data_IF_442131724858
#
_entry.id   IF_442131724858
#
_cell.length_a   1.000
_cell.length_b   1.000
_cell.length_c   1.000
_cell.angle_alpha   90.00
_cell.angle_beta   90.00
_cell.angle_gamma   90.00
#
_symmetry.space_group_name_H-M   'P 1'
#
loop_
_entity.id
_entity.type
_entity.pdbx_description
1 polymer ?
#
# COMPACT_ATOMS: atom_id res chain seq x y z
N UNK A 1 -5.02 0.53 -7.65
CA UNK A 1 -4.59 0.05 -8.78
C UNK A 1 -3.97 1.40 -8.89
N UNK A 2 -3.16 0.94 -9.84
CA UNK A 2 -1.97 2.20 -10.57
C UNK A 2 -2.85 2.48 -11.76
N UNK A 3 -2.48 4.02 -11.76
CA UNK A 3 -3.44 4.81 -12.95
C UNK A 3 -1.80 5.81 -13.35
N UNK A 4 -2.11 5.89 -15.04
CA UNK A 4 -1.54 6.77 -15.94
C UNK A 4 -2.02 8.12 -16.64
N UNK A 5 -3.88 8.02 -16.43
CA UNK A 5 -4.12 9.35 -16.78
C UNK A 5 -5.31 9.47 -16.01
N UNK A 6 -5.52 10.93 -15.00
CA UNK A 6 -6.60 10.80 -14.68
C UNK A 6 -7.74 11.13 -15.43
N UNK A 7 -8.97 10.66 -15.75
CA UNK A 7 -9.62 11.21 -16.00
C UNK A 7 -10.98 11.94 -15.72
N UNK A 8 -11.14 13.11 -16.66
CA UNK A 8 -11.95 14.04 -15.50
C UNK A 8 -13.45 13.62 -14.93
N UNK A 9 -13.18 13.84 -13.64
CA UNK A 9 -14.28 13.20 -12.56
C UNK A 9 -14.91 14.21 -11.71
N UNK A 10 -16.01 13.90 -11.65
CA UNK A 10 -16.89 14.78 -10.47
C UNK A 10 -16.79 14.49 -9.04
N UNK A 11 -15.53 13.42 -8.87
CA UNK A 11 -15.33 13.09 -7.37
C UNK A 11 -13.90 12.94 -7.39
N UNK A 12 -12.93 13.36 -6.24
CA UNK A 12 -11.59 12.62 -5.78
C UNK A 12 -11.87 10.98 -6.09
N UNK A 13 -10.63 10.53 -6.18
CA UNK A 13 -10.32 8.76 -6.00
C UNK A 13 -11.01 8.31 -4.75
N UNK A 14 -10.68 9.34 -3.74
CA UNK A 14 -10.90 9.15 -1.88
C UNK A 14 -12.21 9.14 -1.82
N UNK A 15 -13.27 10.29 -2.26
CA UNK A 15 -14.63 10.52 -2.09
C UNK A 15 -15.48 9.06 -3.46
N UNK A 16 -14.42 8.30 -4.10
CA UNK A 16 -15.22 7.69 -4.95
C UNK A 16 -14.60 5.85 -3.97
N UNK A 17 -13.78 5.93 -3.39
CA UNK A 17 -13.78 5.09 -2.67
C UNK A 17 -14.58 4.69 -1.49
N UNK A 18 -14.35 5.83 -0.55
CA UNK A 18 -15.71 5.84 0.61
C UNK A 18 -16.75 6.02 -0.06
N UNK A 19 -17.67 6.04 -1.42
CA UNK A 19 -19.17 5.82 -1.82
C UNK A 19 -19.27 4.57 -2.08
N UNK A 20 -18.17 3.83 -2.83
CA UNK A 20 -18.62 2.76 -3.07
C UNK A 20 -18.19 1.69 -2.22
N UNK A 21 -17.17 1.34 -1.15
CA UNK A 21 -17.34 0.97 -0.13
C UNK A 21 -18.65 1.12 0.70
N UNK A 22 -19.06 2.09 1.19
CA UNK A 22 -20.04 2.34 1.77
C UNK A 22 -21.86 2.03 1.37
N UNK A 23 -21.66 2.10 0.22
CA UNK A 23 -23.11 1.58 -0.52
C UNK A 23 -22.58 0.27 -0.95
N UNK A 24 -21.44 -0.37 -1.20
CA UNK A 24 -22.06 -1.66 -1.13
C UNK A 24 -21.74 -2.76 0.03
N UNK A 25 -21.35 -2.32 1.12
CA UNK A 25 -21.11 -2.37 2.59
C UNK A 25 -20.28 -3.80 2.21
N UNK A 26 -19.26 -3.33 1.81
CA UNK A 26 -18.13 -4.07 1.61
C UNK A 26 -16.91 -4.01 2.17
N UNK A 27 -15.59 -4.58 2.95
CA UNK A 27 -14.36 -3.86 2.68
C UNK A 27 -13.49 -4.10 1.26
N UNK A 28 -12.07 -3.17 1.63
CA UNK A 28 -11.34 -3.26 0.14
C UNK A 28 -10.25 -4.07 0.96
N UNK A 29 -8.76 -4.22 -0.29
CA UNK A 29 -7.87 -4.48 -0.35
C UNK A 29 -7.41 -3.57 -0.54
N UNK A 30 -6.36 -2.96 -0.01
CA UNK A 30 -5.46 -2.00 0.21
C UNK A 30 -3.92 -2.37 -0.41
N UNK A 31 -3.88 -1.42 -1.77
CA UNK A 31 -2.17 -1.62 -2.21
C UNK A 31 -1.21 -0.72 -2.12
N UNK A 32 -0.16 -1.12 -1.06
CA UNK A 32 0.71 0.36 -0.68
C UNK A 32 1.57 0.56 -1.81
N UNK A 33 1.95 -0.13 -2.83
CA UNK A 33 2.89 0.28 -4.01
C UNK A 33 2.36 0.95 -4.54
N UNK A 34 0.45 0.94 -5.16
CA UNK A 34 -0.28 1.66 -5.90
C UNK A 34 -0.36 3.11 -5.72
N UNK A 35 -0.40 3.28 -3.78
CA UNK A 35 -0.36 4.75 -3.66
C UNK A 35 0.84 5.27 -4.11
N UNK A 36 2.32 4.84 -3.12
CA UNK A 36 3.33 5.06 -4.12
C UNK A 36 3.21 5.96 -5.40
N UNK A 37 3.28 4.48 -6.37
CA UNK A 37 3.15 5.06 -7.67
C UNK A 37 2.59 6.36 -8.11
N UNK A 38 0.94 6.04 -7.73
CA UNK A 38 0.24 7.34 -8.31
C UNK A 38 0.18 8.59 -7.61
N UNK A 39 1.01 8.42 -5.85
CA UNK A 39 1.68 9.88 -5.44
C UNK A 39 2.73 10.56 -6.88
N UNK A 40 3.68 9.75 -7.28
CA UNK A 40 4.86 10.40 -8.24
C UNK A 40 3.88 10.58 -9.57
N UNK A 41 3.43 9.89 -9.89
CA UNK A 41 2.83 9.61 -11.55
C UNK A 41 1.73 11.28 -11.42
N UNK A 42 1.26 11.22 -10.07
CA UNK A 42 -0.24 12.94 -10.16
C UNK A 42 0.30 13.68 -9.40
N UNK A 43 1.45 13.61 -8.51
CA UNK A 43 2.07 14.64 -7.46
C UNK A 43 1.47 15.17 -6.64
N UNK A 44 0.74 14.16 -5.60
CA UNK A 44 0.21 14.50 -4.47
C UNK A 44 1.49 13.64 -3.33
N UNK A 45 1.24 13.74 -2.12
CA UNK A 45 1.61 13.23 -1.35
C UNK A 45 0.73 11.79 -0.39
N UNK A 46 1.68 10.68 -0.62
CA UNK A 46 1.30 9.66 -0.63
C UNK A 46 1.01 9.07 1.41
N UNK A 47 1.35 10.10 1.89
CA UNK A 47 1.18 9.97 3.55
C UNK A 47 0.08 10.60 3.93
N UNK A 48 -0.44 11.64 3.42
CA UNK A 48 -1.83 12.48 3.13
C UNK A 48 -2.99 11.65 2.50
N UNK A 49 -2.68 11.19 1.61
CA UNK A 49 -3.32 10.39 1.19
C UNK A 49 -3.75 8.50 1.36
N UNK A 50 -2.75 8.40 1.95
CA UNK A 50 -2.90 7.29 3.36
C UNK A 50 -4.29 7.41 4.17
N UNK A 51 -3.07 8.65 5.34
CA UNK A 51 -4.48 9.21 6.31
C UNK A 51 -5.69 9.53 6.43
N UNK A 52 -6.27 9.40 5.13
CA UNK A 52 -7.39 9.78 4.35
C UNK A 52 -8.22 8.58 4.34
N UNK A 53 -7.51 7.35 3.73
CA UNK A 53 -8.63 5.74 3.86
C UNK A 53 -9.02 5.42 4.80
N UNK A 54 -10.43 4.81 4.71
CA UNK A 54 -11.45 4.44 5.72
C UNK A 54 -10.72 3.49 6.09
N UNK A 55 -10.15 3.71 7.48
CA UNK A 55 -9.34 2.54 8.28
C UNK A 55 -10.33 1.58 8.36
N UNK A 56 -11.51 1.35 9.11
CA UNK A 56 -12.32 0.50 9.28
C UNK A 56 -12.68 -0.75 8.28
N UNK A 57 -12.31 -0.25 6.76
CA UNK A 57 -12.84 -1.22 5.84
C UNK A 57 -11.49 -1.85 5.46
N UNK A 58 -10.20 -1.67 5.68
CA UNK A 58 -9.24 -2.73 4.90
C UNK A 58 -8.89 -3.61 5.64
N UNK A 59 -9.40 -4.45 4.40
CA UNK A 59 -9.04 -6.39 5.27
C UNK A 59 -7.96 -6.97 4.73
N UNK A 60 -7.15 -6.61 3.73
CA UNK A 60 -5.86 -6.68 3.97
C UNK A 60 -5.01 -5.76 2.19
N UNK A 61 -3.84 -6.39 2.41
CA UNK A 61 -2.83 -5.48 1.52
C UNK A 61 -1.96 -6.24 0.94
N UNK A 62 -1.16 -5.38 -0.07
CA UNK A 62 -0.17 -5.95 -1.13
C UNK A 62 0.56 -4.68 -1.15
N UNK A 63 2.22 -5.30 -0.94
CA UNK A 63 3.27 -4.54 -0.93
C UNK A 63 4.27 -4.82 -2.03
N UNK A 64 4.59 -4.36 -3.37
CA UNK A 64 5.42 -4.66 -4.04
C UNK A 64 6.61 -3.72 -4.30
N UNK A 65 7.16 -3.88 -5.57
CA UNK A 65 8.44 -2.81 -6.24
C UNK A 65 7.59 -2.86 -7.44
N UNK A 66 8.33 -1.27 -8.38
CA UNK A 66 8.12 -0.91 -9.32
C UNK A 66 9.04 -0.47 -10.28
N UNK A 67 9.13 -0.35 -11.08
CA UNK A 67 9.46 0.03 -12.16
C UNK A 67 9.34 1.46 -12.56
N UNK A 68 11.06 2.07 -12.69
CA UNK A 68 11.16 3.35 -12.61
C UNK A 68 11.42 3.85 -14.22
N UNK A 69 10.82 4.32 -14.94
CA UNK A 69 10.43 4.60 -16.26
C UNK A 69 11.53 5.70 -16.23
N UNK A 70 11.11 7.31 -15.81
CA UNK A 70 11.45 8.68 -15.66
C UNK A 70 11.60 9.30 -14.47
N UNK A 71 11.78 10.48 -14.14
CA UNK A 71 11.84 11.02 -12.58
C UNK A 71 10.62 10.93 -12.14
N UNK A 72 8.90 11.50 -13.23
CA UNK A 72 8.01 11.65 -12.90
C UNK A 72 7.11 10.31 -13.20
N UNK A 73 7.52 9.37 -13.22
CA UNK A 73 6.51 8.15 -13.94
C UNK A 73 7.56 6.92 -13.51
N UNK A 74 6.58 6.18 -12.75
CA UNK A 74 6.62 4.92 -12.14
C UNK A 74 5.32 3.86 -12.79
N UNK A 75 5.90 2.64 -13.16
CA UNK A 75 5.33 1.90 -13.93
C UNK A 75 4.99 0.47 -12.83
N UNK A 76 3.54 0.30 -12.65
CA UNK A 76 3.50 -1.03 -11.50
C UNK A 76 3.66 -2.67 -11.81
N UNK A 77 5.23 -2.77 -12.69
CA UNK A 77 5.37 -4.31 -12.94
C UNK A 77 5.21 -4.95 -12.34
N UNK A 78 5.47 -4.77 -10.29
CA UNK A 78 5.57 -5.38 -9.38
C UNK A 78 6.98 -6.64 -9.63
N UNK A 79 7.88 -6.11 -10.30
CA UNK A 79 8.87 -6.97 -10.99
C UNK A 79 10.19 -6.54 -10.11
N UNK A 80 9.73 -6.03 -9.38
CA UNK A 80 11.45 -5.31 -8.87
C UNK A 80 11.25 -5.21 -7.29
N UNK A 81 12.25 -5.18 -6.06
CA UNK A 81 12.66 -5.32 -5.12
C UNK A 81 11.82 -4.03 -4.43
N UNK A 82 10.87 -4.00 -3.19
CA UNK A 82 10.54 -3.27 -2.37
C UNK A 82 11.34 -1.79 -2.25
N UNK A 83 10.95 -0.91 -2.82
CA UNK A 83 11.84 0.11 -2.42
C UNK A 83 11.31 0.55 -0.89
N UNK A 84 12.67 1.45 0.15
CA UNK A 84 12.70 1.78 1.81
C UNK A 84 11.05 3.12 1.35
N UNK A 85 10.94 4.02 0.20
CA UNK A 85 9.68 4.91 0.81
C UNK A 85 8.33 4.12 0.77
N UNK A 86 8.42 2.67 0.01
CA UNK A 86 6.91 1.99 0.01
C UNK A 86 6.97 1.28 1.58
N UNK A 87 7.86 0.33 2.27
CA UNK A 87 8.01 0.05 3.34
C UNK A 87 7.79 0.81 4.54
N UNK A 88 8.27 2.07 4.14
CA UNK A 88 7.92 3.38 4.96
C UNK A 88 6.79 3.84 5.10
N UNK A 89 5.76 3.69 3.91
CA UNK A 89 4.45 3.79 4.07
C UNK A 89 3.61 2.39 4.64
N UNK A 90 3.81 1.83 3.96
CA UNK A 90 3.20 0.15 4.93
C UNK A 90 3.37 0.31 6.52
N UNK A 91 4.73 0.89 7.01
CA UNK A 91 4.69 0.97 8.64
C UNK A 91 3.92 2.08 8.99
N UNK A 92 3.36 3.83 8.48
CA UNK A 92 2.83 4.20 8.41
C UNK A 92 1.28 4.25 8.75
N UNK A 93 0.86 2.98 7.68
CA UNK A 93 -0.44 2.40 7.66
C UNK A 93 -0.41 1.82 9.14
N UNK A 94 0.31 0.49 8.99
CA UNK A 94 0.07 -0.18 10.44
C UNK A 94 0.36 0.62 11.44
N UNK A 95 0.62 1.73 11.43
CA UNK A 95 1.14 2.83 12.83
C UNK A 95 -0.37 3.75 13.25
N UNK A 96 -1.32 3.38 12.09
CA UNK A 96 -2.73 4.40 11.88
C UNK A 96 -3.92 3.80 11.70
N UNK A 97 -3.53 2.01 11.25
CA UNK A 97 -4.94 1.37 10.81
C UNK A 97 -4.39 0.10 12.06
N UNK A 98 -3.52 -0.12 12.54
CA UNK A 98 -3.46 -1.11 12.97
C UNK A 98 -2.74 -2.42 12.38
N UNK A 99 -2.72 -3.36 12.89
CA UNK A 99 -1.87 -4.20 11.88
C UNK A 99 -2.66 -5.36 11.48
N UNK A 100 -2.72 -5.33 10.13
CA UNK A 100 -3.66 -6.17 9.01
C UNK A 100 -2.61 -7.18 8.14
N UNK A 101 -3.33 -8.45 7.50
CA UNK A 101 -2.62 -9.75 6.76
C UNK A 101 -2.04 -8.26 5.50
N UNK A 102 -0.90 -9.13 5.23
CA UNK A 102 0.30 -8.16 4.12
C UNK A 102 0.85 -9.26 3.55
N UNK A 103 0.63 -9.31 1.40
CA UNK A 103 1.30 -9.89 1.13
C UNK A 103 2.31 -8.86 0.35
N UNK A 104 3.23 -9.88 0.08
CA UNK A 104 4.47 -9.36 -0.94
C UNK A 104 3.65 -10.29 -2.40
N UNK A 105 3.52 -8.86 -3.01
CA UNK A 105 3.30 -9.41 -4.59
C UNK A 105 4.94 -9.16 -5.79
N UNK A 106 4.93 -10.15 -6.42
CA UNK A 106 5.81 -10.25 -7.50
C UNK A 106 5.21 -10.91 -8.94
N UNK A 107 5.26 -10.53 -9.82
CA UNK A 107 4.35 -10.96 -10.55
C UNK A 107 5.04 -10.92 -12.19
N UNK A 108 6.42 -10.33 -12.36
CA UNK A 108 7.43 -10.55 -12.90
C UNK A 108 8.93 -10.39 -12.47
N UNK A 109 10.10 -10.90 -12.84
CA UNK A 109 11.10 -10.81 -12.85
C UNK A 109 11.50 -11.74 -11.63
N UNK A 110 10.64 -13.47 -11.02
CA UNK A 110 10.39 -13.13 -10.04
C UNK A 110 12.18 -14.02 -9.74
N UNK A 111 12.90 -13.78 -8.45
CA UNK A 111 14.00 -14.06 -7.64
C UNK A 111 13.82 -15.19 -7.07
N UNK A 112 14.95 -15.90 -6.81
CA UNK A 112 14.56 -17.18 -6.06
C UNK A 112 13.82 -17.12 -4.80
N UNK A 113 13.14 -18.09 -4.34
CA UNK A 113 12.61 -18.53 -2.93
C UNK A 113 13.30 -17.59 -1.88
N UNK A 114 14.60 -17.94 -1.86
CA UNK A 114 14.98 -17.31 -0.64
C UNK A 114 15.09 -15.40 -1.00
N UNK A 115 15.43 -14.69 -1.60
CA UNK A 115 15.07 -13.33 -1.83
C UNK A 115 13.72 -13.19 -1.09
N UNK A 116 12.53 -13.64 -2.15
CA UNK A 116 11.45 -13.33 -1.47
C UNK A 116 10.90 -13.23 -0.72
N UNK A 117 11.72 -14.43 0.62
CA UNK A 117 11.53 -15.06 1.75
C UNK A 117 12.19 -14.01 2.87
N UNK A 118 13.17 -13.13 2.20
CA UNK A 118 14.08 -12.17 3.09
C UNK A 118 13.12 -10.93 3.08
N UNK A 119 12.28 -10.67 2.11
CA UNK A 119 11.19 -9.43 2.01
C UNK A 119 10.01 -9.60 3.02
N UNK A 120 8.97 -11.06 2.91
CA UNK A 120 8.04 -11.57 3.66
C UNK A 120 8.86 -11.72 5.08
N UNK A 121 10.04 -11.73 5.59
CA UNK A 121 10.63 -12.05 7.28
C UNK A 121 10.29 -10.03 6.91
N UNK A 122 10.54 -9.48 6.61
CA UNK A 122 11.05 -7.90 6.53
C UNK A 122 9.48 -7.41 6.78
N UNK A 123 8.27 -8.42 6.41
CA UNK A 123 6.48 -7.69 6.54
C UNK A 123 6.65 -7.95 8.18
N UNK A 124 7.02 -9.32 8.59
CA UNK A 124 6.94 -10.07 9.59
C UNK A 124 7.02 -9.60 10.90
N UNK A 125 8.24 -8.30 10.49
CA UNK A 125 9.18 -7.58 11.17
C UNK A 125 8.54 -6.62 11.81
N UNK A 126 7.67 -5.92 11.05
CA UNK A 126 6.83 -4.73 11.14
C UNK A 126 5.92 -4.74 11.39
N UNK A 127 5.36 -5.82 11.41
CA UNK A 127 4.06 -6.47 11.97
C UNK A 127 3.81 -6.32 13.28
N UNK A 128 5.37 -7.37 13.59
CA UNK A 128 5.43 -7.46 14.97
C UNK A 128 5.77 -6.47 15.80
N UNK A 129 6.47 -5.75 15.53
CA UNK A 129 6.24 -3.80 16.15
C UNK A 129 4.95 -3.52 16.39
N UNK A 130 4.21 -3.27 15.92
CA UNK A 130 2.84 -2.83 16.09
C UNK A 130 2.02 -3.26 16.49
N UNK A 131 2.01 -4.76 16.49
CA UNK A 131 1.38 -6.05 17.39
C UNK A 131 1.64 -5.51 18.73
N UNK A 132 3.11 -5.34 19.06
CA UNK A 132 3.73 -4.93 20.55
C UNK A 132 3.40 -3.78 21.33
N UNK A 133 3.03 -2.73 20.40
CA UNK A 133 2.69 -1.11 20.54
C UNK A 133 1.28 -1.48 20.90
N UNK A 134 0.51 -2.28 20.29
CA UNK A 134 -1.29 -2.34 20.29
C UNK A 134 -1.42 -3.44 21.35
N UNK A 135 -0.69 -4.19 21.98
CA UNK A 135 -1.16 -4.71 23.05
C UNK A 135 -0.51 -3.72 24.18
N UNK A 136 0.28 -2.90 24.23
CA UNK A 136 0.85 -2.54 25.63
C UNK A 136 -0.43 -1.45 25.76
N UNK A 137 -1.50 -0.83 25.31
CA UNK A 137 -2.16 0.09 25.59
C UNK A 137 -3.80 -0.75 25.77
N UNK A 138 -3.58 -1.73 26.27
CA UNK A 138 -4.75 -2.46 26.83
C UNK A 138 -4.34 -2.90 28.35
N UNK A 139 -3.64 -2.32 29.26
CA UNK A 139 -3.26 -3.07 30.50
C UNK A 139 -4.05 -1.55 31.64
#
# INVERSE_FOLDING_TARGET
>A
VSTYAAPAGEMSELEFLDAVVNEADCGFHLDINNIFVNSINHGFDAHDYLARIPADRILYAHIAGHYREEDDLRVDTHGEDVLPEVWDLLDAAYAQYGVFPTLLERDFNIPPLSELLSEVDRIAQYQARWQESSGANVA
#
